data_IF_808717095642
#
_entry.id   IF_808717095642
#
_cell.length_a   1.000
_cell.length_b   1.000
_cell.length_c   1.000
_cell.angle_alpha   90.00
_cell.angle_beta   90.00
_cell.angle_gamma   90.00
#
_symmetry.space_group_name_H-M   'P 1'
#
loop_
_entity.id
_entity.type
_entity.pdbx_description
1 polymer ?
#
# COMPACT_ATOMS: atom_id res chain seq x y z
N UNK A 1 -2.71 -15.55 18.32
CA UNK A 1 -3.39 -16.26 17.86
C UNK A 1 -3.38 -17.48 16.91
N UNK A 2 -1.91 -17.68 16.89
CA UNK A 2 -1.36 -18.93 15.35
C UNK A 2 -1.97 -20.24 15.84
N UNK A 3 -3.20 -20.42 16.05
CA UNK A 3 -3.40 -22.03 15.53
C UNK A 3 -4.82 -22.37 14.87
N UNK A 4 -5.51 -21.11 15.36
CA UNK A 4 -7.04 -20.81 14.59
C UNK A 4 -7.15 -20.03 13.28
N UNK A 5 -6.28 -19.15 13.48
CA UNK A 5 -6.81 -18.76 12.14
C UNK A 5 -6.93 -19.17 10.50
N UNK A 6 -5.92 -20.21 10.60
CA UNK A 6 -5.59 -20.70 9.17
C UNK A 6 -6.97 -22.32 9.00
N UNK A 7 -7.17 -22.50 10.43
CA UNK A 7 -7.84 -23.88 10.20
C UNK A 7 -9.97 -23.30 10.52
N UNK A 8 -9.93 -21.94 11.09
CA UNK A 8 -11.09 -21.44 11.33
C UNK A 8 -11.32 -20.91 9.54
N UNK A 9 -10.43 -20.06 9.11
CA UNK A 9 -10.60 -19.64 7.59
C UNK A 9 -10.91 -20.32 6.22
N UNK A 10 -10.15 -22.02 6.61
CA UNK A 10 -10.95 -22.96 5.45
C UNK A 10 -12.26 -23.16 6.12
N UNK A 11 -12.83 -23.23 7.44
CA UNK A 11 -14.18 -23.69 7.86
C UNK A 11 -14.86 -22.67 7.80
N UNK A 12 -14.37 -21.94 7.68
CA UNK A 12 -15.60 -20.07 7.66
C UNK A 12 -16.13 -19.84 6.19
N UNK A 13 -14.90 -20.83 4.98
CA UNK A 13 -15.17 -20.74 3.29
C UNK A 13 -14.97 -22.26 2.69
N UNK A 14 -15.81 -23.09 3.31
CA UNK A 14 -15.95 -24.05 2.42
C UNK A 14 -17.27 -24.68 2.34
N UNK A 15 -18.41 -24.48 3.04
CA UNK A 15 -19.93 -24.51 2.76
C UNK A 15 -20.56 -24.48 1.51
N UNK A 16 -20.08 -23.15 1.01
CA UNK A 16 -20.56 -22.79 -0.44
C UNK A 16 -20.03 -22.88 -1.16
N UNK A 17 -20.19 -23.44 -2.46
CA UNK A 17 -19.97 -23.39 -4.30
C UNK A 17 -19.17 -24.08 -5.01
N UNK A 18 -19.51 -25.01 -5.30
CA UNK A 18 -19.23 -25.37 -6.77
C UNK A 18 -18.96 -24.70 -7.87
N UNK A 19 -18.18 -25.02 -8.98
CA UNK A 19 -17.57 -24.76 -9.69
C UNK A 19 -18.71 -24.20 -10.91
N UNK A 20 -18.89 -23.12 -11.75
CA UNK A 20 -18.78 -23.23 -13.47
C UNK A 20 -18.10 -21.99 -13.68
N UNK A 21 -17.50 -22.58 -15.24
CA UNK A 21 -16.67 -21.64 -15.92
C UNK A 21 -17.77 -20.63 -17.08
N UNK A 22 -16.61 -19.49 -17.55
CA UNK A 22 -17.42 -18.57 -18.58
C UNK A 22 -16.15 -17.84 -19.02
N UNK A 23 -15.70 -18.48 -20.21
CA UNK A 23 -14.55 -17.91 -21.10
C UNK A 23 -15.00 -16.83 -22.07
N UNK A 24 -14.57 -16.10 -22.43
CA UNK A 24 -14.26 -14.93 -24.01
C UNK A 24 -13.63 -13.44 -24.13
N UNK A 25 -12.74 -13.45 -24.71
CA UNK A 25 -12.91 -12.43 -25.80
C UNK A 25 -11.26 -11.22 -25.86
N UNK A 26 -10.14 -11.72 -26.16
CA UNK A 26 -9.54 -10.73 -27.11
C UNK A 26 -9.76 -8.92 -27.30
N UNK A 27 -8.67 -8.58 -27.52
CA UNK A 27 -8.11 -7.67 -28.93
C UNK A 27 -7.96 -6.43 -28.98
N UNK A 28 -6.89 -5.85 -29.33
CA UNK A 28 -6.02 -4.57 -29.03
C UNK A 28 -6.15 -3.41 -30.01
N UNK A 29 -5.75 -2.34 -29.35
CA UNK A 29 -4.62 -1.49 -30.20
C UNK A 29 -4.04 -0.46 -29.51
N UNK A 30 -2.76 -0.40 -30.34
CA UNK A 30 -1.66 0.24 -30.14
C UNK A 30 -1.40 1.63 -30.76
N UNK A 31 -0.68 2.47 -30.32
CA UNK A 31 -0.11 3.63 -31.55
C UNK A 31 0.67 4.93 -30.40
N UNK A 32 2.05 5.36 -31.33
CA UNK A 32 2.53 6.06 -30.10
C UNK A 32 2.95 7.32 -30.27
N UNK A 33 3.56 8.82 -29.66
CA UNK A 33 3.64 9.56 -29.63
C UNK A 33 5.11 9.50 -28.62
N UNK A 34 6.41 10.51 -29.07
CA UNK A 34 7.85 10.19 -28.38
C UNK A 34 7.89 11.48 -27.42
N UNK A 35 8.66 11.23 -26.57
CA UNK A 35 9.37 12.78 -26.06
C UNK A 35 9.97 13.57 -26.53
N UNK A 36 10.00 14.70 -25.51
CA UNK A 36 11.09 15.89 -25.40
C UNK A 36 11.54 15.94 -23.51
N UNK A 37 12.90 15.30 -23.21
CA UNK A 37 13.26 16.07 -22.06
C UNK A 37 13.58 17.36 -22.03
N UNK A 38 13.66 17.90 -21.02
CA UNK A 38 14.98 19.29 -20.56
C UNK A 38 15.33 18.75 -19.52
N UNK A 39 16.38 18.02 -18.62
CA UNK A 39 17.47 18.15 -17.80
C UNK A 39 17.19 19.36 -16.89
N UNK A 40 17.26 18.44 -15.22
CA UNK A 40 17.57 19.61 -14.23
C UNK A 40 18.67 20.62 -14.12
N UNK A 41 18.35 21.55 -13.24
CA UNK A 41 19.28 21.94 -12.35
C UNK A 41 19.51 21.79 -11.21
N UNK A 42 20.82 21.25 -10.94
CA UNK A 42 20.86 21.04 -9.39
C UNK A 42 21.86 22.25 -8.93
N UNK A 43 21.19 22.91 -7.69
CA UNK A 43 21.43 23.37 -6.37
C UNK A 43 20.59 23.86 -5.01
N UNK A 44 20.68 23.00 -4.15
CA UNK A 44 20.21 23.70 -3.12
C UNK A 44 21.26 25.29 -2.89
N UNK A 45 19.47 26.29 -2.65
CA UNK A 45 20.95 27.47 -2.38
C UNK A 45 19.56 28.05 -1.69
N UNK A 46 19.72 29.05 -0.11
CA UNK A 46 19.09 29.29 0.67
C UNK A 46 18.48 31.26 0.58
N UNK A 47 17.59 31.26 0.15
CA UNK A 47 17.14 32.79 0.00
C UNK A 47 17.46 33.80 0.73
N UNK A 48 18.30 34.84 0.37
CA UNK A 48 18.57 36.00 1.84
C UNK A 48 17.16 36.63 1.81
N UNK A 49 17.23 37.20 3.10
CA UNK A 49 16.08 38.71 3.02
C UNK A 49 16.41 39.58 2.51
N UNK A 50 17.49 40.37 1.30
CA UNK A 50 17.33 41.14 0.72
C UNK A 50 17.19 40.47 -0.71
N UNK A 51 16.82 39.08 -1.18
CA UNK A 51 16.34 38.63 -1.90
C UNK A 51 15.08 38.52 -2.08
N UNK A 52 14.53 38.14 -0.92
CA UNK A 52 12.67 38.14 -0.67
C UNK A 52 12.32 39.65 -0.72
N UNK A 53 13.31 40.72 -0.42
CA UNK A 53 12.69 41.92 -0.30
C UNK A 53 12.97 42.80 -1.73
N UNK A 54 13.62 42.12 -2.77
CA UNK A 54 13.76 42.73 -4.26
C UNK A 54 12.31 41.79 -4.55
N UNK A 55 12.36 40.63 -4.57
CA UNK A 55 11.28 39.75 -5.14
C UNK A 55 9.45 40.52 -5.10
N UNK A 56 9.66 41.07 -3.54
CA UNK A 56 8.47 41.58 -2.80
C UNK A 56 8.14 42.75 -3.74
N UNK A 57 9.47 43.93 -3.47
CA UNK A 57 9.26 45.06 -4.03
C UNK A 57 9.09 44.50 -5.99
N UNK A 58 9.58 44.17 -6.44
CA UNK A 58 9.06 43.38 -8.48
C UNK A 58 7.92 43.55 -8.22
N UNK A 59 7.26 42.20 -7.56
CA UNK A 59 5.66 42.17 -7.36
C UNK A 59 4.55 42.89 -7.41
N UNK A 60 5.48 43.88 -6.73
CA UNK A 60 4.91 45.32 -5.90
C UNK A 60 4.19 46.15 -7.06
N UNK A 61 5.05 46.42 -8.02
CA UNK A 61 5.41 47.46 -8.94
C UNK A 61 4.44 46.87 -10.36
N UNK A 62 4.29 45.48 -10.21
CA UNK A 62 3.24 44.96 -11.19
C UNK A 62 1.68 44.84 -10.63
N UNK A 63 1.38 45.01 -9.72
CA UNK A 63 -0.10 44.88 -9.13
C UNK A 63 -0.69 46.21 -8.74
N UNK A 64 -0.76 47.68 -9.41
CA UNK A 64 -0.99 48.47 -8.98
C UNK A 64 -3.04 48.71 -8.77
N UNK A 65 -3.75 47.95 -8.47
CA UNK A 65 -5.42 47.88 -8.34
C UNK A 65 -5.57 47.35 -7.29
N UNK A 66 -6.35 48.32 -6.55
CA UNK A 66 -7.48 47.85 -4.76
C UNK A 66 -7.91 46.93 -4.87
N UNK A 67 -8.41 46.07 -5.94
CA UNK A 67 -9.23 44.25 -5.84
C UNK A 67 -7.35 43.43 -5.67
N UNK A 68 -6.30 43.90 -5.49
CA UNK A 68 -5.36 42.87 -5.88
C UNK A 68 -4.24 43.06 -4.33
N UNK A 69 -4.79 44.19 -3.63
CA UNK A 69 -4.12 44.58 -2.23
C UNK A 69 -4.28 43.40 -1.26
N UNK A 70 -6.14 42.58 -1.34
CA UNK A 70 -6.16 41.68 -0.54
C UNK A 70 -5.04 40.75 -0.92
N UNK A 71 -4.61 40.16 -2.13
CA UNK A 71 -3.88 39.26 -2.67
C UNK A 71 -2.14 39.17 -1.98
N UNK A 72 -2.06 40.72 -1.99
CA UNK A 72 -0.86 40.84 -1.30
C UNK A 72 -0.79 40.55 0.02
N UNK A 73 -1.57 41.16 0.61
CA UNK A 73 -1.83 40.84 2.26
C UNK A 73 -1.97 39.01 2.46
N UNK A 74 -2.72 38.30 1.45
CA UNK A 74 -3.07 37.11 1.36
C UNK A 74 -1.55 36.15 1.59
N UNK A 75 -0.81 36.77 0.24
CA UNK A 75 0.87 36.12 0.35
C UNK A 75 1.46 36.89 1.70
N UNK A 76 1.80 37.75 2.23
CA UNK A 76 2.38 38.04 3.16
C UNK A 76 1.86 37.61 4.13
N UNK A 77 0.23 36.78 4.32
CA UNK A 77 -0.06 36.33 5.60
C UNK A 77 0.47 34.13 5.40
N UNK A 78 0.35 34.03 4.14
CA UNK A 78 1.03 32.91 3.80
C UNK A 78 2.66 32.57 3.77
N UNK A 79 2.88 33.77 3.84
CA UNK A 79 4.51 33.87 4.06
C UNK A 79 5.40 33.63 5.19
N UNK A 80 4.41 34.38 6.01
CA UNK A 80 4.72 34.55 7.79
C UNK A 80 3.96 33.29 8.42
N UNK A 81 3.20 32.63 7.98
CA UNK A 81 2.55 31.38 8.73
C UNK A 81 3.44 30.26 8.02
N UNK A 82 4.13 29.88 7.11
CA UNK A 82 5.18 29.09 6.54
C UNK A 82 6.25 29.19 6.71
N UNK A 83 7.02 30.63 8.20
CA UNK A 83 7.69 30.60 8.54
C UNK A 83 8.08 30.81 10.26
N UNK A 84 6.32 30.70 10.45
CA UNK A 84 6.27 30.60 12.10
C UNK A 84 6.90 29.43 13.21
N UNK A 85 7.36 28.35 11.92
CA UNK A 85 8.03 27.33 12.69
C UNK A 85 9.54 27.65 12.74
N UNK A 86 9.88 28.67 12.38
CA UNK A 86 11.46 28.69 12.78
C UNK A 86 11.37 29.70 13.89
N UNK A 87 11.94 29.23 15.23
CA UNK A 87 11.63 30.53 16.80
C UNK A 87 12.79 31.67 16.26
N UNK A 88 11.99 32.80 16.13
CA UNK A 88 12.59 34.29 16.07
C UNK A 88 11.68 35.12 15.47
N UNK A 89 10.51 35.81 15.76
CA UNK A 89 10.06 37.01 14.88
C UNK A 89 10.16 38.03 15.88
N UNK A 90 10.55 39.18 16.11
CA UNK A 90 10.62 39.83 16.85
C UNK A 90 9.46 40.81 16.88
N UNK A 91 9.04 41.44 18.43
CA UNK A 91 7.74 42.36 18.31
C UNK A 91 7.52 43.27 17.73
N UNK A 92 8.57 43.82 16.90
CA UNK A 92 8.37 45.32 15.66
C UNK A 92 6.76 44.80 14.60
N UNK A 93 7.90 43.59 14.13
CA UNK A 93 6.88 42.81 12.92
C UNK A 93 5.44 42.54 13.23
N UNK A 94 5.23 41.93 14.89
CA UNK A 94 4.03 41.99 14.88
C UNK A 94 2.85 42.63 14.69
N UNK A 95 3.39 44.06 15.29
CA UNK A 95 2.61 45.40 16.08
C UNK A 95 2.43 45.73 14.20
N UNK A 96 3.03 45.96 13.80
CA UNK A 96 2.81 46.41 12.11
C UNK A 96 1.72 45.33 11.29
N UNK A 97 1.39 44.06 11.66
CA UNK A 97 0.84 43.73 11.22
C UNK A 97 -0.83 43.68 11.53
N UNK A 98 -1.12 43.99 12.88
CA UNK A 98 -2.18 44.54 13.48
C UNK A 98 -2.69 45.46 13.42
N UNK A 99 -2.27 46.40 13.13
CA UNK A 99 -1.89 48.01 12.63
C UNK A 99 -2.87 47.70 11.04
N UNK A 100 -2.39 47.04 10.20
CA UNK A 100 -2.69 46.60 9.14
C UNK A 100 -3.89 46.21 8.97
N UNK A 101 -4.20 45.23 9.66
CA UNK A 101 -5.39 44.54 9.72
C UNK A 101 -6.98 44.68 9.69
N UNK A 102 -6.78 45.81 10.93
CA UNK A 102 -7.55 46.86 11.33
C UNK A 102 -8.86 47.61 10.47
N UNK A 103 -7.92 47.60 9.34
CA UNK A 103 -8.72 48.57 8.37
C UNK A 103 -9.51 48.00 7.33
N UNK A 104 -10.35 46.87 7.37
CA UNK A 104 -10.92 46.02 6.44
C UNK A 104 -12.55 45.95 6.98
N UNK A 105 -13.38 46.21 6.46
CA UNK A 105 -14.40 46.61 6.82
C UNK A 105 -15.96 45.74 6.83
N UNK A 106 -15.27 44.45 6.52
CA UNK A 106 -16.89 43.40 6.04
C UNK A 106 -16.37 42.16 6.80
N UNK A 107 -17.22 41.86 8.05
CA UNK A 107 -16.97 40.73 8.48
C UNK A 107 -17.34 39.65 7.54
N UNK A 108 -18.27 39.62 6.74
CA UNK A 108 -19.16 38.90 6.16
C UNK A 108 -18.34 38.17 4.87
N UNK A 109 -17.76 38.75 4.24
CA UNK A 109 -17.03 38.37 2.51
C UNK A 109 -15.87 37.77 3.16
N UNK A 110 -15.39 38.42 4.18
CA UNK A 110 -13.85 37.67 4.77
C UNK A 110 -14.22 36.53 5.23
N UNK A 111 -15.26 36.33 6.01
CA UNK A 111 -15.40 34.92 6.60
C UNK A 111 -15.86 33.56 5.53
N UNK A 112 -16.82 34.05 4.68
CA UNK A 112 -16.35 32.94 3.21
C UNK A 112 -15.49 32.68 2.89
N UNK A 113 -14.64 34.11 2.29
CA UNK A 113 -13.55 33.70 1.98
C UNK A 113 -12.51 32.55 2.50
N UNK A 114 -12.55 33.34 4.13
CA UNK A 114 -11.73 32.46 4.70
C UNK A 114 -11.43 30.88 5.05
N UNK A 115 -13.76 30.46 5.12
CA UNK A 115 -13.60 29.12 5.12
C UNK A 115 -13.38 28.72 3.69
N UNK A 116 -13.12 29.26 2.97
CA UNK A 116 -13.03 27.92 1.52
C UNK A 116 -11.94 28.12 1.83
N UNK A 117 -10.81 28.69 2.09
CA UNK A 117 -9.41 28.89 1.95
C UNK A 117 -8.63 28.28 2.67
N UNK A 118 -9.38 28.15 4.53
CA UNK A 118 -8.92 28.09 5.66
C UNK A 118 -9.29 25.94 5.19
N UNK A 119 -9.80 25.46 4.77
CA UNK A 119 -10.17 24.30 4.11
C UNK A 119 -9.07 23.33 3.01
N UNK A 120 -8.60 24.93 1.95
CA UNK A 120 -7.70 24.25 0.70
C UNK A 120 -6.33 24.44 1.64
N UNK A 121 -5.84 25.61 2.92
CA UNK A 121 -4.90 25.49 3.20
C UNK A 121 -4.62 24.50 4.29
N UNK A 122 -5.78 23.89 5.02
CA UNK A 122 -5.78 22.87 6.45
C UNK A 122 -5.51 21.28 4.93
N UNK A 123 -6.23 20.90 3.70
CA UNK A 123 -5.54 20.04 3.13
C UNK A 123 -4.46 20.33 2.71
N UNK A 124 -3.74 21.38 2.41
CA UNK A 124 -2.46 21.54 2.18
C UNK A 124 -1.56 21.17 3.11
N UNK A 125 -1.96 21.41 4.74
CA UNK A 125 -1.19 21.22 5.43
C UNK A 125 -1.26 20.04 5.90
N UNK A 126 -2.31 19.17 5.76
CA UNK A 126 -2.60 18.11 6.51
C UNK A 126 -2.08 17.22 5.07
N UNK A 127 -2.20 17.39 4.04
CA UNK A 127 -0.84 16.88 2.76
C UNK A 127 0.68 17.39 2.63
N UNK A 128 1.17 18.18 3.47
CA UNK A 128 2.36 18.37 3.36
C UNK A 128 2.79 17.36 5.01
N UNK A 129 1.93 17.49 6.48
CA UNK A 129 2.66 16.94 7.67
C UNK A 129 2.56 15.18 7.07
N UNK A 130 3.40 14.70 7.33
CA UNK A 130 3.45 13.53 7.03
C UNK A 130 2.41 12.47 8.03
N UNK A 131 1.63 11.65 7.59
CA UNK A 131 1.02 11.08 8.41
C UNK A 131 1.34 10.41 9.36
N UNK A 132 0.91 9.95 10.14
CA UNK A 132 1.19 9.00 11.33
C UNK A 132 0.54 7.70 10.69
N UNK A 133 0.88 6.62 11.72
CA UNK A 133 0.27 5.37 11.44
C UNK A 133 -1.06 5.34 12.31
N UNK A 134 -1.60 6.10 13.73
CA UNK A 134 -2.74 6.70 13.98
C UNK A 134 -3.37 7.39 12.50
N UNK A 135 -2.75 8.34 11.85
CA UNK A 135 -3.80 9.26 11.16
C UNK A 135 -4.05 8.39 9.62
N UNK A 136 -3.11 7.67 9.52
CA UNK A 136 -3.49 6.89 8.21
C UNK A 136 -4.96 5.69 8.28
N UNK A 137 -4.63 5.14 9.43
CA UNK A 137 -6.04 3.87 9.28
C UNK A 137 -6.68 5.31 9.82
N UNK A 138 -7.26 6.08 10.74
CA UNK A 138 -8.54 7.13 10.82
C UNK A 138 -8.78 7.47 9.15
N UNK A 139 -7.94 7.65 8.86
CA UNK A 139 -8.06 8.03 6.96
C UNK A 139 -8.86 6.85 6.19
N UNK A 140 -8.29 6.03 5.98
CA UNK A 140 -8.74 4.56 5.56
C UNK A 140 -9.98 4.45 6.30
N UNK A 141 -10.15 4.27 7.39
CA UNK A 141 -11.88 3.50 8.10
C UNK A 141 -12.61 4.82 7.30
N UNK A 142 -12.26 5.89 7.38
CA UNK A 142 -13.22 7.00 6.89
C UNK A 142 -13.46 6.67 5.64
N UNK A 143 -12.15 6.37 4.65
CA UNK A 143 -12.61 6.14 3.41
C UNK A 143 -13.59 4.67 2.88
N UNK A 144 -13.59 3.72 4.08
CA UNK A 144 -14.29 2.72 3.53
C UNK A 144 -15.78 2.95 4.15
N UNK A 145 -16.14 3.93 4.96
CA UNK A 145 -17.12 4.43 5.54
C UNK A 145 -17.67 4.78 4.50
N UNK A 146 -17.25 6.14 3.90
CA UNK A 146 -17.99 6.85 2.89
C UNK A 146 -16.60 7.41 1.96
N UNK A 147 -15.98 6.79 0.44
CA UNK A 147 -15.32 7.65 0.62
C UNK A 147 -15.15 8.66 -0.79
N UNK A 148 -16.76 9.55 -0.74
CA UNK A 148 -16.57 11.26 -0.79
C UNK A 148 -16.56 11.88 0.43
N UNK A 149 -17.34 11.70 1.50
CA UNK A 149 -16.97 12.66 2.78
C UNK A 149 -15.35 12.37 2.73
N UNK A 150 -14.80 11.22 2.91
CA UNK A 150 -13.21 10.83 2.99
C UNK A 150 -12.35 11.50 2.34
N UNK A 151 -12.80 11.89 1.05
CA UNK A 151 -12.11 13.10 0.21
C UNK A 151 -12.30 13.94 0.14
N UNK A 152 -13.22 14.72 0.79
CA UNK A 152 -13.27 16.11 1.10
C UNK A 152 -12.73 16.32 2.82
N UNK A 153 -12.22 15.83 3.42
CA UNK A 153 -11.56 15.82 4.66
C UNK A 153 -10.16 15.61 4.78
N UNK A 154 -9.52 14.49 3.99
CA UNK A 154 -8.36 13.75 3.62
C UNK A 154 -7.69 14.31 2.11
N UNK A 155 -8.71 14.63 1.26
CA UNK A 155 -8.08 14.76 -0.40
C UNK A 155 -7.85 13.19 -0.67
N UNK A 156 -8.14 13.04 -2.09
CA UNK A 156 -7.82 11.77 -2.79
C UNK A 156 -7.11 10.93 -2.16
N UNK A 157 -6.86 9.71 -2.27
CA UNK A 157 -6.09 8.64 -1.32
C UNK A 157 -4.55 8.92 -1.99
N UNK A 158 -5.00 8.70 -3.49
CA UNK A 158 -3.70 8.92 -4.67
C UNK A 158 -2.08 10.08 -4.06
N UNK A 159 -2.79 11.01 -3.20
CA UNK A 159 -1.76 12.08 -2.29
C UNK A 159 -1.69 12.07 -1.14
N UNK A 160 -2.12 11.34 -0.29
CA UNK A 160 -1.92 10.95 0.83
C UNK A 160 -0.10 10.76 1.18
N UNK A 161 0.44 11.69 1.80
CA UNK A 161 1.78 11.38 2.13
C UNK A 161 2.10 10.44 3.33
N UNK A 162 2.61 9.35 3.25
CA UNK A 162 2.78 7.89 3.73
C UNK A 162 4.11 8.02 4.38
N UNK A 163 5.13 8.95 3.90
CA UNK A 163 6.32 8.94 4.01
C UNK A 163 6.97 8.95 5.88
N UNK A 164 5.44 8.72 6.29
CA UNK A 164 6.05 8.65 7.79
C UNK A 164 5.27 7.83 8.49
N UNK A 165 4.65 7.14 7.84
CA UNK A 165 3.66 5.81 8.34
C UNK A 165 4.86 4.28 8.02
N UNK A 166 5.22 3.95 9.67
CA UNK A 166 5.90 2.73 9.69
C UNK A 166 4.85 1.51 9.84
N UNK A 167 3.40 1.12 10.00
CA UNK A 167 2.39 0.31 10.25
C UNK A 167 1.03 0.14 8.88
N UNK A 168 1.01 -0.06 8.03
CA UNK A 168 0.38 -0.13 7.02
C UNK A 168 -0.57 -1.72 7.39
N UNK A 169 -0.77 -2.12 8.34
CA UNK A 169 -1.67 -3.33 8.87
C UNK A 169 -3.09 -3.38 8.64
N UNK A 170 -3.98 -3.65 8.27
CA UNK A 170 -5.47 -3.91 7.85
C UNK A 170 -5.89 -2.69 7.42
N UNK A 171 -5.48 -1.64 6.81
CA UNK A 171 -5.97 -0.26 6.25
C UNK A 171 -7.09 -0.65 5.45
N UNK A 172 -7.35 -1.80 4.03
CA UNK A 172 -7.99 -2.13 3.59
C UNK A 172 -8.93 -3.49 3.80
N UNK A 173 -8.48 -4.05 5.11
CA UNK A 173 -9.33 -5.09 4.97
C UNK A 173 -10.65 -5.45 5.15
N UNK A 174 -11.53 -6.16 4.50
CA UNK A 174 -12.95 -6.04 4.26
C UNK A 174 -13.53 -7.05 5.66
N UNK A 175 -12.81 -8.27 6.09
CA UNK A 175 -13.53 -9.12 7.46
C UNK A 175 -13.15 -8.01 8.44
N UNK A 176 -12.60 -7.05 8.88
CA UNK A 176 -13.01 -6.37 9.77
C UNK A 176 -13.77 -5.64 10.05
N UNK A 177 -14.77 -6.11 11.28
CA UNK A 177 -15.87 -5.32 11.72
C UNK A 177 -16.34 -3.89 11.50
N UNK A 178 -14.86 -3.09 12.24
CA UNK A 178 -14.49 -2.01 11.98
C UNK A 178 -14.27 -1.17 10.84
N UNK A 179 -13.69 -1.93 9.57
CA UNK A 179 -13.43 -1.80 8.32
C UNK A 179 -14.70 -1.29 7.65
N UNK A 180 -15.24 -0.47 6.82
CA UNK A 180 -16.73 -0.27 6.67
C UNK A 180 -16.49 -1.13 5.10
N UNK A 181 -18.07 -1.57 4.35
CA UNK A 181 -18.30 -2.16 3.32
C UNK A 181 -17.61 -2.54 2.03
N UNK A 182 -16.87 -0.89 2.04
CA UNK A 182 -16.18 -0.67 0.75
C UNK A 182 -14.90 -0.91 0.78
N UNK A 183 -14.27 -2.28 1.68
CA UNK A 183 -12.87 -2.72 1.58
C UNK A 183 -12.92 -3.73 0.34
N UNK A 184 -14.64 -4.42 0.55
CA UNK A 184 -14.06 -5.37 -0.48
C UNK A 184 -13.83 -4.31 -1.62
N UNK A 185 -13.96 -3.58 -2.08
CA UNK A 185 -14.24 -2.64 -3.49
C UNK A 185 -13.08 -1.65 -3.41
N UNK A 186 -12.31 -1.71 -2.74
CA UNK A 186 -11.15 -1.24 -2.63
C UNK A 186 -10.17 -1.33 -4.06
N UNK A 187 -9.89 -0.60 -4.87
CA UNK A 187 -8.82 -0.73 -6.08
C UNK A 187 -8.42 0.69 -6.51
N UNK A 188 -8.58 1.62 -4.96
CA UNK A 188 -7.79 3.05 -5.83
C UNK A 188 -6.30 3.35 -5.91
N UNK A 189 -5.40 4.26 -6.82
CA UNK A 189 -4.56 4.50 -7.05
C UNK A 189 -3.53 4.87 -5.86
N UNK A 190 -3.08 4.00 -5.34
CA UNK A 190 -1.75 4.20 -4.17
C UNK A 190 -0.32 4.26 -4.87
N UNK A 191 -0.15 3.89 -6.13
CA UNK A 191 1.21 3.55 -6.69
C UNK A 191 2.25 4.93 -6.33
N UNK A 192 1.84 5.95 -6.28
CA UNK A 192 2.98 7.24 -5.36
C UNK A 192 2.79 6.80 -3.95
N UNK A 193 2.13 6.21 -3.19
CA UNK A 193 2.78 6.52 -1.97
C UNK A 193 4.29 6.20 -1.44
N UNK A 194 4.67 6.48 -0.61
CA UNK A 194 6.26 6.30 -0.23
C UNK A 194 6.19 5.18 1.08
N UNK A 195 6.06 4.12 0.78
CA UNK A 195 5.94 2.99 1.39
C UNK A 195 7.37 2.74 2.32
N UNK A 196 8.51 2.93 1.81
CA UNK A 196 10.08 2.69 2.27
C UNK A 196 10.51 3.10 3.93
N UNK A 197 9.55 3.44 4.90
CA UNK A 197 9.51 3.31 6.20
C UNK A 197 8.83 2.22 6.78
N UNK A 198 7.62 1.43 5.93
CA UNK A 198 6.66 0.35 6.03
C UNK A 198 7.59 -0.57 7.01
N UNK A 199 7.38 -1.01 7.82
CA UNK A 199 7.58 -2.49 8.30
C UNK A 199 6.46 -3.54 8.52
N UNK A 200 5.40 -3.03 8.68
CA UNK A 200 4.27 -4.26 8.73
C UNK A 200 3.10 -3.85 7.05
N UNK A 201 2.61 -4.74 6.84
CA UNK A 201 1.69 -4.90 5.85
C UNK A 201 0.59 -5.90 6.07
N UNK A 202 0.75 -6.34 7.41
CA UNK A 202 -0.05 -7.56 7.67
C UNK A 202 -1.64 -7.55 7.10
N UNK A 203 -2.46 -8.53 6.24
CA UNK A 203 -3.78 -8.22 5.72
C UNK A 203 -4.13 -6.67 4.94
N UNK A 204 -3.44 -6.20 4.99
CA UNK A 204 -3.59 -4.84 4.26
C UNK A 204 -4.88 -4.19 2.83
N UNK A 205 -4.78 -5.23 2.19
CA UNK A 205 -5.60 -5.56 1.61
C UNK A 205 -6.61 -6.81 1.43
N UNK A 206 -6.68 -7.17 2.80
CA UNK A 206 -7.50 -8.69 3.17
C UNK A 206 -9.16 -8.77 2.65
N UNK A 207 -9.52 -9.75 1.80
CA UNK A 207 -10.71 -9.54 1.20
C UNK A 207 -11.14 -8.70 0.52
N UNK A 208 -10.23 -7.77 0.20
CA UNK A 208 -10.46 -6.57 -1.14
C UNK A 208 -10.19 -7.16 -2.45
N UNK A 209 -12.06 -8.16 -2.44
CA UNK A 209 -11.61 -9.06 -3.77
C UNK A 209 -11.73 -8.13 -5.03
N UNK A 210 -12.35 -6.74 -5.44
CA UNK A 210 -11.54 -5.87 -6.57
C UNK A 210 -10.61 -5.62 -6.34
N UNK A 211 -9.08 -5.56 -5.79
CA UNK A 211 -7.83 -4.98 -5.67
C UNK A 211 -7.28 -5.50 -6.99
N UNK A 212 -6.63 -4.49 -7.73
CA UNK A 212 -6.02 -4.98 -9.24
C UNK A 212 -4.75 -3.70 -8.78
N UNK A 213 -4.40 -2.99 -8.04
CA UNK A 213 -3.75 -1.77 -7.92
C UNK A 213 -2.27 -1.67 -8.09
N UNK A 214 -1.39 -0.86 -9.23
CA UNK A 214 0.09 -0.81 -9.08
C UNK A 214 0.79 -0.60 -8.21
N UNK A 215 1.73 -1.83 -7.74
CA UNK A 215 2.20 -1.44 -6.62
C UNK A 215 3.93 -1.80 -7.05
N UNK A 216 4.27 -1.76 -8.32
CA UNK A 216 5.75 -2.03 -8.82
C UNK A 216 6.85 -1.41 -8.34
N UNK A 217 6.26 -0.01 -8.21
CA UNK A 217 7.31 1.15 -7.57
C UNK A 217 7.43 1.15 -5.85
N UNK A 218 6.76 0.52 -5.71
CA UNK A 218 6.85 0.82 -3.67
C UNK A 218 8.44 -0.34 -3.21
N UNK A 219 8.74 0.51 -2.60
CA UNK A 219 9.88 -0.11 -1.80
C UNK A 219 9.24 -0.56 -0.36
N UNK A 220 9.71 -1.90 -0.57
CA UNK A 220 8.90 -2.78 0.63
C UNK A 220 10.68 -3.27 1.31
N UNK A 221 11.87 -2.78 1.43
CA UNK A 221 12.86 -3.61 2.01
C UNK A 221 13.21 -3.38 3.52
N UNK A 222 12.08 -2.56 4.06
CA UNK A 222 11.39 -2.58 5.15
C UNK A 222 10.93 -3.27 6.38
N UNK A 223 9.98 -3.78 5.69
CA UNK A 223 8.83 -4.88 5.59
C UNK A 223 9.59 -6.08 6.25
N UNK A 224 8.54 -6.41 7.46
CA UNK A 224 9.42 -7.49 8.04
C UNK A 224 8.31 -9.00 8.19
N UNK A 225 6.90 -7.97 8.41
CA UNK A 225 5.64 -8.92 7.96
C UNK A 225 5.09 -8.75 6.70
N UNK A 226 4.14 -9.69 6.11
CA UNK A 226 3.30 -9.18 4.89
C UNK A 226 2.58 -10.80 5.27
N UNK A 227 1.96 -11.00 6.54
CA UNK A 227 0.63 -12.34 6.26
C UNK A 227 -0.76 -11.55 5.84
N UNK A 228 -1.44 -12.33 5.33
CA UNK A 228 -2.68 -12.27 4.55
C UNK A 228 -2.42 -10.96 3.78
N UNK A 229 -1.47 -9.89 3.46
CA UNK A 229 -1.58 -8.89 2.76
C UNK A 229 -2.54 -8.88 1.97
N UNK A 230 -2.95 -9.89 0.40
CA UNK A 230 -3.47 -10.16 -0.57
C UNK A 230 -4.53 -11.70 -0.45
N UNK A 231 -4.59 -12.11 0.86
CA UNK A 231 -5.15 -13.19 0.84
C UNK A 231 -7.55 -12.69 0.52
N UNK A 232 -7.78 -13.08 -0.44
CA UNK A 232 -8.94 -12.73 -0.90
C UNK A 232 -8.96 -11.78 -1.52
N UNK A 233 -7.88 -11.46 -2.32
CA UNK A 233 -7.82 -10.63 -3.45
C UNK A 233 -7.67 -11.11 -4.80
N UNK A 234 -9.22 -11.56 -4.92
CA UNK A 234 -9.19 -12.41 -6.15
C UNK A 234 -8.71 -11.99 -7.17
N UNK A 235 -9.26 -10.74 -7.95
CA UNK A 235 -8.38 -10.28 -8.96
C UNK A 235 -7.13 -9.92 -9.17
N UNK A 236 -6.13 -9.73 -8.10
CA UNK A 236 -4.76 -9.50 -7.88
C UNK A 236 -4.22 -10.15 -8.92
N UNK A 237 -3.46 -9.50 -9.62
CA UNK A 237 -2.12 -9.92 -10.06
C UNK A 237 -1.38 -8.97 -10.52
N UNK A 238 -0.97 -8.13 -9.62
CA UNK A 238 -0.08 -6.80 -9.87
C UNK A 238 1.57 -7.29 -9.91
N UNK A 239 2.56 -6.42 -10.72
CA UNK A 239 3.66 -6.85 -10.97
C UNK A 239 4.98 -6.63 -9.71
N UNK A 240 5.23 -7.58 -8.79
CA UNK A 240 5.54 -7.27 -7.49
C UNK A 240 7.06 -7.89 -7.54
N UNK A 241 7.53 -7.68 -9.05
CA UNK A 241 8.90 -8.57 -9.46
C UNK A 241 10.67 -7.41 -8.67
N UNK A 242 10.14 -6.24 -8.56
CA UNK A 242 10.98 -5.58 -8.27
C UNK A 242 11.23 -5.64 -6.70
N UNK A 243 10.35 -5.71 -5.66
CA UNK A 243 10.15 -6.18 -4.30
C UNK A 243 11.37 -6.78 -3.52
N UNK A 244 11.87 -5.69 -3.12
CA UNK A 244 12.96 -6.37 -1.99
C UNK A 244 12.34 -7.09 -0.61
N UNK A 245 12.53 -8.38 -0.92
CA UNK A 245 11.40 -9.27 0.18
C UNK A 245 12.28 -9.79 1.38
N UNK A 246 13.90 -9.51 1.51
CA UNK A 246 15.10 -9.87 2.46
C UNK A 246 14.97 -10.04 3.81
N UNK A 247 14.47 -8.81 4.08
CA UNK A 247 13.60 -8.86 5.56
C UNK A 247 12.72 -9.03 5.87
N UNK A 248 10.99 -9.54 4.99
CA UNK A 248 10.30 -10.42 5.71
C UNK A 248 10.58 -11.69 6.44
N UNK A 249 9.97 -12.27 7.40
CA UNK A 249 10.31 -13.10 8.09
C UNK A 249 8.54 -13.73 8.41
N UNK A 250 7.48 -13.45 7.65
CA UNK A 250 6.89 -14.26 7.75
C UNK A 250 5.37 -14.11 6.83
N UNK A 251 5.15 -14.60 5.84
CA UNK A 251 4.56 -14.94 4.73
C UNK A 251 2.85 -15.26 4.92
N UNK A 252 2.59 -16.03 6.15
CA UNK A 252 1.39 -16.56 6.27
C UNK A 252 0.16 -16.02 5.41
N UNK A 253 -0.26 -17.08 4.45
CA UNK A 253 -1.56 -16.85 3.77
C UNK A 253 -1.69 -15.55 2.87
N UNK A 254 0.01 -14.46 2.11
CA UNK A 254 -0.18 -13.92 1.46
C UNK A 254 -1.00 -13.43 0.41
N UNK A 255 -0.85 -14.62 -0.76
CA UNK A 255 -1.91 -15.08 -1.29
C UNK A 255 -2.79 -15.91 -1.90
N UNK A 256 -3.83 -16.19 0.25
CA UNK A 256 -4.53 -17.31 -0.32
C UNK A 256 -5.60 -16.95 -1.14
N UNK A 257 -6.22 -17.73 -1.67
CA UNK A 257 -7.73 -17.54 -2.45
C UNK A 257 -7.64 -15.77 -3.02
N UNK A 258 -6.13 -15.28 -4.12
CA UNK A 258 -5.62 -14.50 -4.94
C UNK A 258 -5.66 -15.44 -6.42
N UNK A 259 -6.83 -15.57 -6.29
CA UNK A 259 -7.77 -16.81 -7.93
C UNK A 259 -6.71 -16.31 -8.81
N UNK A 260 -6.64 -15.25 -9.05
CA UNK A 260 -5.89 -14.29 -10.30
C UNK A 260 -4.45 -14.24 -10.13
N UNK A 261 -3.37 -14.58 -9.18
CA UNK A 261 -2.49 -14.29 -8.89
C UNK A 261 -1.29 -15.15 -9.93
N UNK A 262 -0.68 -14.83 -10.71
CA UNK A 262 0.43 -15.47 -11.05
C UNK A 262 1.35 -14.42 -11.40
N UNK A 263 1.77 -13.69 -10.74
CA UNK A 263 3.04 -12.96 -10.74
C UNK A 263 4.03 -13.67 -10.64
N UNK A 264 5.43 -13.13 -10.97
CA UNK A 264 6.62 -13.47 -11.18
C UNK A 264 7.59 -13.14 -9.41
N UNK A 265 7.67 -14.45 -9.13
CA UNK A 265 8.29 -14.31 -7.61
C UNK A 265 9.86 -14.81 -7.35
N UNK A 266 10.22 -15.22 -8.98
CA UNK A 266 11.54 -15.90 -9.05
C UNK A 266 12.83 -15.17 -8.50
N UNK A 267 12.74 -13.86 -8.38
CA UNK A 267 13.43 -12.76 -7.94
C UNK A 267 13.99 -12.71 -6.24
N UNK A 268 12.38 -13.08 -5.77
CA UNK A 268 12.40 -12.84 -4.13
C UNK A 268 13.41 -13.96 -3.26
N UNK A 269 14.19 -12.68 -2.61
CA UNK A 269 15.07 -13.41 -1.52
C UNK A 269 14.05 -13.96 -0.25
N UNK A 270 13.42 -15.00 -0.07
CA UNK A 270 12.89 -15.65 1.46
C UNK A 270 13.74 -16.19 2.45
N UNK A 271 15.22 -16.01 2.14
CA UNK A 271 15.77 -16.74 3.20
C UNK A 271 15.50 -16.52 4.54
N UNK A 272 14.97 -15.23 5.02
CA UNK A 272 14.55 -15.02 6.46
C UNK A 272 13.40 -15.12 6.61
N UNK A 273 12.28 -16.12 5.84
CA UNK A 273 11.06 -16.13 6.21
C UNK A 273 11.15 -17.75 6.93
N UNK A 274 10.03 -17.75 8.06
CA UNK A 274 10.32 -18.60 9.14
C UNK A 274 8.60 -19.35 8.89
N UNK A 275 7.76 -19.00 8.47
CA UNK A 275 6.42 -19.27 8.26
C UNK A 275 5.71 -19.24 6.84
N UNK A 276 5.60 -20.05 6.22
CA UNK A 276 4.70 -20.06 4.72
C UNK A 276 3.50 -20.88 4.43
N UNK A 277 2.43 -21.02 5.49
CA UNK A 277 1.38 -21.58 6.01
C UNK A 277 0.71 -20.94 4.99
N UNK A 278 -0.51 -21.82 4.21
CA UNK A 278 -1.34 -21.26 3.28
C UNK A 278 -0.85 -19.94 2.57
N UNK A 279 0.78 -20.04 2.10
CA UNK A 279 0.97 -18.94 1.26
C UNK A 279 0.37 -18.51 -0.01
N UNK A 280 -0.08 -19.47 -0.82
CA UNK A 280 -0.63 -19.85 -1.80
C UNK A 280 -2.00 -20.44 -2.10
N UNK A 281 -2.78 -20.90 -0.52
CA UNK A 281 -3.54 -21.68 -0.95
C UNK A 281 -5.04 -21.28 -1.69
N UNK A 282 -5.71 -22.16 -2.48
CA UNK A 282 -6.51 -21.68 -3.77
C UNK A 282 -6.10 -20.64 -4.20
N UNK A 283 -5.10 -20.16 -4.68
CA UNK A 283 -4.28 -19.76 -5.95
C UNK A 283 -4.44 -19.90 -7.21
N UNK A 284 -5.60 -20.04 -7.14
CA UNK A 284 -5.94 -21.38 -8.71
C UNK A 284 -5.23 -21.21 -9.86
N UNK A 285 -5.11 -19.87 -10.12
CA UNK A 285 -4.02 -19.72 -11.82
C UNK A 285 -2.51 -19.47 -11.16
N UNK A 286 -2.01 -20.03 -9.85
CA UNK A 286 -1.00 -19.86 -9.65
C UNK A 286 0.23 -20.94 -10.32
N UNK A 287 1.66 -20.77 -10.84
CA UNK A 287 2.19 -21.20 -11.29
C UNK A 287 3.61 -20.54 -11.42
N UNK A 288 3.96 -19.50 -10.89
CA UNK A 288 5.33 -18.79 -10.71
C UNK A 288 6.31 -19.43 -10.45
N UNK A 289 7.92 -20.08 -11.19
CA UNK A 289 8.74 -20.12 -11.02
C UNK A 289 9.41 -19.99 -9.16
N UNK A 290 9.66 -21.10 -8.65
CA UNK A 290 10.04 -20.87 -7.23
C UNK A 290 11.25 -21.46 -6.96
N UNK A 291 11.60 -22.33 -7.76
CA UNK A 291 13.17 -23.16 -7.68
C UNK A 291 14.44 -22.67 -6.93
N UNK A 292 14.47 -21.09 -7.24
CA UNK A 292 15.97 -20.52 -6.72
C UNK A 292 15.61 -20.11 -5.31
N UNK A 293 14.48 -20.16 -4.62
CA UNK A 293 13.63 -19.69 -3.10
C UNK A 293 14.44 -21.27 -2.25
N UNK A 294 15.68 -19.99 -1.38
CA UNK A 294 16.07 -20.34 0.44
C UNK A 294 15.30 -20.76 0.84
N UNK A 295 14.41 -21.84 1.37
CA UNK A 295 13.28 -21.81 2.42
C UNK A 295 14.12 -22.95 3.64
N UNK A 296 15.67 -22.93 3.71
CA UNK A 296 15.94 -23.43 5.04
C UNK A 296 15.65 -22.85 6.60
N UNK A 297 14.99 -21.74 6.60
CA UNK A 297 14.97 -21.05 7.59
C UNK A 297 13.14 -21.16 7.58
N UNK A 298 12.33 -21.80 6.81
CA UNK A 298 11.08 -21.80 6.94
C UNK A 298 10.84 -23.47 7.89
N UNK A 299 10.01 -23.06 9.26
CA UNK A 299 9.36 -23.76 9.87
C UNK A 299 7.96 -24.47 9.46
N UNK A 300 6.85 -24.03 8.93
CA UNK A 300 5.54 -24.35 8.25
C UNK A 300 5.22 -23.82 7.21
N UNK A 301 4.86 -25.32 6.43
CA UNK A 301 4.80 -24.88 5.13
C UNK A 301 2.94 -25.91 5.01
N UNK A 302 2.18 -25.63 6.13
CA UNK A 302 0.63 -26.07 6.26
C UNK A 302 0.05 -25.22 5.17
N UNK A 303 -1.05 -25.80 4.29
CA UNK A 303 -1.54 -25.97 2.99
C UNK A 303 -0.89 -24.89 1.77
N UNK A 304 0.30 -24.94 2.11
CA UNK A 304 0.88 -23.96 1.22
C UNK A 304 0.69 -23.96 -0.70
N UNK A 305 0.61 -24.81 -0.70
CA UNK A 305 -0.30 -24.94 -2.54
C UNK A 305 -1.60 -25.74 -2.23
N UNK A 306 -2.72 -25.93 -1.25
CA UNK A 306 -3.81 -26.35 -1.22
C UNK A 306 -4.76 -25.74 -2.22
N UNK A 307 -4.73 -26.57 -3.23
CA UNK A 307 -6.16 -25.97 -4.13
C UNK A 307 -5.35 -25.05 -5.20
N UNK A 308 -4.15 -24.70 -5.20
CA UNK A 308 -3.25 -24.42 -6.18
C UNK A 308 -3.33 -25.07 -7.48
N UNK A 309 -4.83 -25.50 -8.68
CA UNK A 309 -5.08 -26.30 -9.27
C UNK A 309 -3.74 -26.55 -10.59
N UNK A 310 -3.38 -25.02 -10.48
CA UNK A 310 -2.05 -25.27 -11.67
C UNK A 310 -0.92 -25.89 -11.70
N UNK A 311 -0.41 -25.42 -10.30
CA UNK A 311 0.69 -24.94 -10.10
C UNK A 311 2.11 -26.34 -9.88
N UNK A 312 2.63 -26.64 -10.90
CA UNK A 312 3.62 -27.62 -11.14
C UNK A 312 5.06 -27.19 -11.07
N UNK A 313 5.71 -26.80 -10.47
CA UNK A 313 6.97 -25.75 -10.10
C UNK A 313 7.73 -27.08 -9.32
N UNK A 314 9.28 -26.90 -9.82
CA UNK A 314 10.15 -27.56 -9.48
C UNK A 314 10.73 -27.36 -8.39
N UNK A 315 10.44 -28.12 -7.52
CA UNK A 315 11.13 -27.62 -5.87
C UNK A 315 12.29 -28.64 -5.80
N UNK A 316 13.09 -29.75 -6.09
CA UNK A 316 13.87 -30.50 -5.84
C UNK A 316 14.81 -29.49 -5.00
N UNK A 317 15.41 -28.41 -5.48
CA UNK A 317 16.31 -27.85 -4.59
C UNK A 317 15.99 -27.30 -3.20
N UNK A 318 14.85 -27.49 -2.88
CA UNK A 318 14.07 -26.85 -1.77
C UNK A 318 14.92 -27.56 -0.60
N UNK A 319 15.68 -27.21 0.34
CA UNK A 319 15.88 -27.40 1.80
C UNK A 319 14.61 -27.66 2.89
N UNK A 320 14.07 -28.42 2.77
CA UNK A 320 12.89 -28.25 4.23
C UNK A 320 13.33 -29.27 5.39
N UNK A 321 14.73 -29.05 5.67
CA UNK A 321 15.19 -30.27 7.21
C UNK A 321 14.71 -29.44 8.41
N UNK A 322 14.16 -28.11 8.09
CA UNK A 322 13.78 -26.72 9.54
C UNK A 322 12.01 -27.11 9.14
N UNK A 323 11.39 -27.49 8.14
CA UNK A 323 10.08 -27.88 8.31
C UNK A 323 9.27 -28.94 9.18
N UNK A 324 8.63 -28.59 10.51
CA UNK A 324 7.90 -29.51 10.82
C UNK A 324 6.35 -29.84 10.72
N UNK A 325 5.98 -29.14 10.04
CA UNK A 325 4.67 -29.28 9.40
C UNK A 325 4.12 -29.46 8.16
N UNK A 326 3.45 -29.79 7.00
CA UNK A 326 3.29 -29.98 6.17
C UNK A 326 1.86 -30.36 5.59
N UNK A 327 1.01 -30.82 6.57
CA UNK A 327 -0.66 -31.01 6.56
C UNK A 327 -1.33 -30.51 5.11
N UNK A 328 -1.93 -31.26 4.35
CA UNK A 328 -2.59 -30.27 3.38
C UNK A 328 -1.37 -29.83 2.13
N UNK A 329 -0.57 -29.77 2.30
CA UNK A 329 0.31 -28.49 1.37
C UNK A 329 -0.05 -28.99 0.08
N UNK A 330 -0.18 -30.04 -0.62
CA UNK A 330 -0.73 -29.76 -1.86
C UNK A 330 -1.91 -30.23 -2.32
N UNK A 331 -2.84 -30.32 -1.23
CA UNK A 331 -3.89 -31.43 -1.38
C UNK A 331 -4.90 -30.67 -2.35
N UNK A 332 -5.69 -30.46 -4.01
CA UNK A 332 -6.10 -30.62 -4.99
C UNK A 332 -5.18 -29.35 -5.75
N UNK A 333 -4.01 -29.66 -5.06
CA UNK A 333 -3.11 -29.03 -6.33
C UNK A 333 -2.80 -30.56 -7.09
N UNK A 334 -3.70 -30.19 -8.38
CA UNK A 334 -3.92 -30.90 -9.09
C UNK A 334 -2.96 -30.91 -10.42
N UNK A 335 -2.26 -30.25 -10.78
CA UNK A 335 -1.18 -30.37 -11.92
C UNK A 335 0.48 -30.94 -10.98
N UNK A 336 0.42 -30.87 -9.60
CA UNK A 336 1.59 -30.93 -9.17
C UNK A 336 2.09 -32.58 -9.58
N UNK A 337 3.19 -32.63 -9.83
CA UNK A 337 4.17 -33.49 -9.90
C UNK A 337 4.87 -34.13 -9.01
N UNK A 338 4.65 -35.52 -8.25
CA UNK A 338 5.31 -35.30 -7.03
C UNK A 338 7.05 -35.79 -7.46
N UNK A 339 7.21 -35.98 -8.37
CA UNK A 339 8.38 -36.47 -8.85
C UNK A 339 9.52 -35.53 -8.10
N UNK A 340 9.37 -33.74 -8.15
CA UNK A 340 9.71 -32.74 -8.19
C UNK A 340 10.57 -33.26 -6.48
N UNK A 341 9.51 -33.63 -5.61
CA UNK A 341 10.28 -33.49 -4.05
C UNK A 341 10.62 -34.83 -3.86
N UNK A 342 10.55 -36.26 -4.38
CA UNK A 342 11.38 -37.59 -4.06
C UNK A 342 12.32 -37.31 -3.55
N UNK A 343 13.33 -36.36 -3.40
CA UNK A 343 14.53 -36.37 -2.64
C UNK A 343 14.24 -35.15 -1.27
N UNK A 344 13.09 -35.13 -0.47
CA UNK A 344 12.93 -33.86 0.22
C UNK A 344 13.14 -35.37 1.51
N UNK A 345 13.68 -34.92 2.47
CA UNK A 345 13.05 -35.92 3.98
C UNK A 345 12.05 -35.26 4.75
N UNK A 346 11.21 -36.27 4.65
CA UNK A 346 9.79 -36.27 5.31
C UNK A 346 9.64 -36.93 6.54
N UNK A 347 10.76 -37.50 7.57
CA UNK A 347 11.02 -37.75 8.41
C UNK A 347 10.54 -37.26 9.56
N UNK A 348 9.62 -37.83 10.78
CA UNK A 348 9.36 -36.72 11.79
C UNK A 348 8.61 -35.80 11.30
N UNK A 349 8.17 -35.02 10.38
CA UNK A 349 7.13 -34.21 9.38
C UNK A 349 6.02 -34.29 9.46
N UNK A 350 4.81 -33.45 10.29
CA UNK A 350 3.40 -33.63 10.29
C UNK A 350 3.17 -33.73 8.33
N UNK A 351 2.43 -34.99 7.81
CA UNK A 351 2.54 -34.94 6.58
C UNK A 351 0.86 -35.60 5.97
N UNK A 352 0.05 -35.19 7.26
CA UNK A 352 -1.55 -36.06 7.02
C UNK A 352 -2.47 -34.90 5.58
N UNK A 353 -2.19 -35.80 5.16
CA UNK A 353 -3.41 -35.16 3.80
C UNK A 353 -2.60 -34.44 3.27
N UNK A 354 -1.18 -34.59 3.39
CA UNK A 354 -0.21 -33.38 2.33
C UNK A 354 -0.75 -33.47 0.60
N UNK A 355 -1.15 -34.81 0.02
CA UNK A 355 -1.92 -35.08 -1.29
C UNK A 355 -3.23 -35.11 -1.10
N UNK A 356 -3.90 -35.06 -2.36
CA UNK A 356 -5.23 -35.77 -2.53
C UNK A 356 -5.13 -37.36 -2.60
N UNK A 357 -5.87 -37.93 -1.75
CA UNK A 357 -5.73 -39.50 -1.37
C UNK A 357 -6.07 -40.49 -2.82
N UNK A 358 -6.16 -39.92 -3.94
CA UNK A 358 -6.70 -40.77 -5.13
C UNK A 358 -5.39 -40.38 -5.89
N UNK A 359 -3.97 -40.03 -5.59
CA UNK A 359 -3.49 -39.42 -6.74
C UNK A 359 -1.72 -39.78 -6.14
#
# INVERSE_FOLDING_TARGET
MSKRAATDFYNKHTLESNIEDGDKGSGPVSGPVSSVTPKAPSATSSMTVAALKAQLDANFIKYKSKTKKAALATLLLETMEARSQIPRLNEDVQGYIVSFLSGFDSLHVATQLARGFRLKAKLRLDAMLKRSDADIKIAAKAWSEDAEAAREIYGPISIWNTSGVMEMADLFSADDEDVGPAAERFNEDISKWDVSNVTTMEGMFYDASAFNGDLSSWDVSNVTTMEQMFAGAKVFNGDLTSWDVSNVTTMEAMFCEAEAFNGDLSSWNVSNVTTMEAMFCRASAFNSDLSSWNVSNVTTMEQMFAGAKVFNGDLSLWNVSNVTTMWRMFRNALAFNRETIKNWDLSGKETSNMFNPSH
#
